data_IF_114328847307
#
_entry.id   IF_114328847307
#
_cell.length_a   1.000
_cell.length_b   1.000
_cell.length_c   1.000
_cell.angle_alpha   90.00
_cell.angle_beta   90.00
_cell.angle_gamma   90.00
#
_symmetry.space_group_name_H-M   'P 1'
#
loop_
_entity.id
_entity.type
_entity.pdbx_description
1 polymer ?
#
# COMPACT_ATOMS: atom_id res chain seq x y z
N UNK A 1 14.98 0.93 15.14
CA UNK A 1 14.47 -0.36 16.31
C UNK A 1 13.85 -1.45 14.50
N UNK A 2 14.05 -2.55 14.24
CA UNK A 2 13.16 -3.11 13.57
C UNK A 2 12.79 -4.61 14.29
N UNK A 3 10.93 -4.51 14.36
CA UNK A 3 10.55 -5.53 14.89
C UNK A 3 9.87 -6.41 14.12
N UNK A 4 9.47 -7.88 14.79
CA UNK A 4 9.17 -9.00 13.94
C UNK A 4 7.81 -9.13 14.13
N UNK A 5 6.93 -9.03 13.33
CA UNK A 5 5.88 -9.65 13.12
C UNK A 5 5.38 -10.62 11.95
N UNK A 6 4.63 -11.68 12.41
CA UNK A 6 3.99 -12.23 11.92
C UNK A 6 3.00 -12.85 11.47
N UNK A 7 3.14 -12.91 9.61
CA UNK A 7 1.82 -12.36 8.86
C UNK A 7 1.49 -14.26 8.30
N UNK A 8 0.28 -14.36 8.46
CA UNK A 8 -0.24 -15.74 8.00
C UNK A 8 -1.11 -15.94 7.27
N UNK A 9 -1.15 -16.41 5.97
CA UNK A 9 -2.21 -16.34 4.69
C UNK A 9 -2.36 -17.73 4.49
N UNK A 10 -3.87 -18.05 4.39
CA UNK A 10 -4.42 -19.32 3.59
C UNK A 10 -4.05 -18.87 1.74
N UNK A 11 -3.84 -20.17 1.01
CA UNK A 11 -3.99 -20.01 0.12
C UNK A 11 -4.28 -21.13 -0.63
N UNK A 12 -5.54 -21.03 -1.62
CA UNK A 12 -6.04 -22.73 -2.61
C UNK A 12 -4.57 -22.81 -3.51
N UNK A 13 -4.06 -23.79 -3.57
CA UNK A 13 -3.16 -24.53 -4.50
C UNK A 13 -3.73 -24.79 -5.77
N UNK A 14 -3.63 -24.75 -6.74
CA UNK A 14 -4.48 -24.79 -8.21
C UNK A 14 -3.86 -26.45 -8.33
N UNK A 15 -4.55 -27.39 -8.41
CA UNK A 15 -4.25 -28.69 -8.89
C UNK A 15 -3.46 -28.66 -9.92
N UNK A 16 -2.08 -29.15 -10.33
CA UNK A 16 -1.33 -29.27 -11.57
C UNK A 16 -2.10 -30.16 -12.58
N UNK A 17 -2.46 -29.65 -13.78
CA UNK A 17 -3.37 -30.05 -14.43
C UNK A 17 -1.85 -31.44 -15.57
N UNK A 18 -2.28 -32.38 -15.73
CA UNK A 18 -1.75 -33.36 -15.82
C UNK A 18 -1.87 -34.88 -15.87
N UNK A 19 -3.16 -34.69 -17.22
CA UNK A 19 -3.24 -36.45 -17.65
C UNK A 19 -4.04 -37.22 -16.84
N UNK A 20 -5.35 -37.78 -16.81
CA UNK A 20 -6.48 -38.78 -17.01
C UNK A 20 -6.57 -39.32 -15.41
N UNK A 21 -8.07 -39.68 -16.03
CA UNK A 21 -9.34 -40.74 -15.11
C UNK A 21 -9.56 -40.02 -14.02
N UNK A 22 -10.99 -39.66 -13.87
CA UNK A 22 -11.96 -40.10 -12.76
C UNK A 22 -11.53 -39.94 -11.42
N UNK A 23 -12.13 -38.99 -10.18
CA UNK A 23 -11.96 -38.87 -8.87
C UNK A 23 -11.78 -37.43 -8.52
N UNK A 24 -12.82 -36.90 -7.64
CA UNK A 24 -12.87 -35.56 -7.33
C UNK A 24 -11.67 -35.45 -5.89
N UNK A 25 -10.37 -33.98 -7.23
CA UNK A 25 -9.47 -33.62 -6.89
C UNK A 25 -9.89 -32.64 -5.90
N UNK A 26 -10.49 -32.80 -3.84
CA UNK A 26 -10.29 -31.12 -3.67
C UNK A 26 -9.20 -30.29 -3.51
N UNK A 27 -9.58 -29.00 -4.05
CA UNK A 27 -8.28 -28.33 -4.48
C UNK A 27 -7.45 -28.03 -2.65
N UNK A 28 -6.29 -28.03 -2.77
CA UNK A 28 -4.79 -28.49 -1.58
C UNK A 28 -5.58 -26.67 -1.15
N UNK A 29 -4.68 -26.84 0.01
CA UNK A 29 -4.88 -25.36 1.31
C UNK A 29 -3.97 -25.42 1.78
N UNK A 30 -2.99 -24.59 1.81
CA UNK A 30 -1.19 -24.19 2.13
C UNK A 30 -1.35 -23.23 2.87
N UNK A 31 -1.43 -23.17 4.32
CA UNK A 31 -1.09 -21.79 4.95
C UNK A 31 -0.08 -22.00 4.81
N UNK A 32 0.54 -20.66 4.18
CA UNK A 32 1.75 -19.78 4.02
C UNK A 32 2.03 -18.57 5.62
N UNK A 33 3.26 -18.67 6.29
CA UNK A 33 3.69 -17.72 7.55
C UNK A 33 4.96 -16.82 6.17
N UNK A 34 4.44 -15.44 6.22
CA UNK A 34 5.46 -14.36 6.04
C UNK A 34 6.06 -14.10 7.16
N UNK A 35 7.72 -13.46 7.20
CA UNK A 35 7.90 -12.54 8.34
C UNK A 35 7.36 -11.09 7.65
N UNK A 36 6.85 -10.42 8.38
CA UNK A 36 6.77 -9.05 8.04
C UNK A 36 7.43 -8.02 9.22
N UNK A 37 8.31 -7.38 8.70
CA UNK A 37 9.30 -6.92 9.45
C UNK A 37 8.63 -5.25 9.65
N UNK A 38 8.50 -4.61 10.91
CA UNK A 38 8.25 -3.31 11.11
C UNK A 38 9.17 -2.38 11.70
N UNK A 39 9.08 -0.85 11.28
CA UNK A 39 9.89 -0.10 11.43
C UNK A 39 9.78 0.98 11.95
N UNK A 40 10.33 1.66 12.75
CA UNK A 40 10.05 2.99 13.72
C UNK A 40 10.63 4.15 12.69
N UNK A 41 11.59 4.05 11.68
CA UNK A 41 12.31 5.01 11.35
C UNK A 41 11.58 5.30 9.09
N UNK A 42 10.06 5.29 9.22
CA UNK A 42 9.30 4.95 8.06
C UNK A 42 8.66 6.94 8.12
N UNK A 43 9.36 7.55 7.30
CA UNK A 43 8.46 8.55 7.78
C UNK A 43 7.19 9.12 6.95
N UNK A 44 7.05 10.49 7.27
CA UNK A 44 5.49 10.87 6.73
C UNK A 44 5.60 11.97 5.52
N UNK A 45 6.77 12.16 5.18
CA UNK A 45 7.58 13.20 4.25
C UNK A 45 7.25 14.67 4.29
N UNK A 46 6.62 14.96 5.41
CA UNK A 46 6.60 16.30 5.86
C UNK A 46 7.89 17.62 5.95
N UNK A 47 7.75 18.40 5.96
CA UNK A 47 8.92 19.14 6.45
C UNK A 47 9.53 19.78 8.02
N UNK A 48 7.76 19.93 8.40
CA UNK A 48 7.25 20.39 9.91
C UNK A 48 7.24 19.40 10.66
N UNK A 49 7.11 18.14 9.97
CA UNK A 49 6.87 16.85 11.04
C UNK A 49 7.73 16.59 12.05
N UNK A 50 7.47 15.95 13.28
CA UNK A 50 8.33 16.01 14.65
C UNK A 50 9.63 15.40 14.02
N UNK A 51 10.74 15.44 14.73
CA UNK A 51 11.71 14.99 14.52
C UNK A 51 11.76 13.35 14.24
N UNK A 52 10.58 12.57 14.59
CA UNK A 52 10.95 10.84 15.06
C UNK A 52 10.32 10.76 13.32
N UNK A 53 9.55 11.44 12.62
CA UNK A 53 9.13 10.89 11.17
C UNK A 53 9.15 11.99 10.26
N UNK A 54 10.12 13.10 10.18
CA UNK A 54 10.28 14.10 9.35
C UNK A 54 11.88 13.17 8.21
N UNK A 55 12.39 12.59 8.56
CA UNK A 55 13.18 11.61 7.37
C UNK A 55 14.46 11.97 7.84
N UNK A 56 15.67 11.30 7.19
CA UNK A 56 17.00 11.44 7.55
C UNK A 56 17.85 12.67 6.62
N UNK A 57 17.19 13.44 5.87
CA UNK A 57 17.72 14.49 4.88
C UNK A 57 16.50 14.58 4.74
N UNK A 58 16.60 16.24 3.75
CA UNK A 58 15.56 17.08 2.97
C UNK A 58 15.32 16.29 1.75
N UNK A 59 15.57 15.14 1.12
CA UNK A 59 15.28 14.88 0.12
C UNK A 59 13.89 13.17 0.55
N UNK A 60 13.84 13.11 2.02
CA UNK A 60 12.72 12.91 2.44
C UNK A 60 11.58 13.57 2.23
N UNK A 61 11.77 15.22 1.77
CA UNK A 61 10.37 16.03 2.07
C UNK A 61 9.56 16.17 1.02
N UNK A 62 8.72 15.62 0.93
CA UNK A 62 7.93 15.69 -0.67
C UNK A 62 6.68 17.38 -0.29
N UNK A 63 6.19 17.25 1.30
CA UNK A 63 5.72 18.61 1.44
C UNK A 63 6.50 19.66 1.90
N UNK A 64 6.64 20.74 1.52
CA UNK A 64 8.14 21.67 2.03
C UNK A 64 6.87 22.86 2.45
N UNK A 65 6.04 23.24 2.37
CA UNK A 65 5.18 24.36 2.59
C UNK A 65 4.65 24.13 3.68
N UNK A 66 3.57 25.30 4.06
CA UNK A 66 2.38 25.24 5.04
C UNK A 66 1.30 25.35 3.85
N UNK A 67 1.07 23.98 3.98
CA UNK A 67 0.13 23.22 2.80
C UNK A 67 -1.34 23.07 3.84
N UNK A 68 -2.25 23.89 3.30
CA UNK A 68 -3.40 23.58 4.18
C UNK A 68 -4.11 22.58 4.95
N UNK A 69 -4.03 21.70 3.67
CA UNK A 69 -4.74 20.34 3.27
C UNK A 69 -3.51 19.56 2.65
N UNK A 70 -3.98 18.27 2.85
CA UNK A 70 -2.90 17.07 2.55
C UNK A 70 -3.89 15.49 2.36
N UNK A 71 -4.40 15.63 1.15
CA UNK A 71 -5.56 14.92 0.50
C UNK A 71 -5.03 12.98 0.84
N UNK A 72 -5.74 12.63 1.85
CA UNK A 72 -5.41 10.55 1.98
C UNK A 72 -6.40 10.47 1.11
N UNK A 73 -6.05 9.34 0.45
CA UNK A 73 -7.28 8.95 -0.83
C UNK A 73 -7.50 7.27 -0.57
N UNK A 74 -8.33 6.74 -0.55
CA UNK A 74 -8.41 5.17 -0.79
C UNK A 74 -8.46 4.62 -2.14
N UNK A 75 -8.47 3.43 -2.19
CA UNK A 75 -8.78 2.39 -3.31
C UNK A 75 -9.42 2.80 -4.75
N UNK A 76 -10.57 2.66 -4.10
CA UNK A 76 -11.92 3.50 -5.18
C UNK A 76 -11.69 4.70 -5.59
N UNK A 77 -11.09 6.02 -5.16
CA UNK A 77 -10.54 7.21 -5.73
C UNK A 77 -9.74 6.90 -6.70
N UNK A 78 -8.79 5.77 -6.22
CA UNK A 78 -7.09 5.41 -7.16
C UNK A 78 -7.71 4.88 -8.76
N UNK A 79 -9.14 3.80 -8.32
CA UNK A 79 -9.09 2.84 -9.31
C UNK A 79 -10.17 3.44 -10.57
N UNK A 80 -11.24 4.50 -9.77
CA UNK A 80 -12.35 4.98 -10.79
C UNK A 80 -12.25 6.76 -10.55
N UNK A 81 -11.16 7.37 -10.10
CA UNK A 81 -11.29 8.67 -10.28
C UNK A 81 -9.68 9.59 -10.78
N UNK A 82 -9.17 8.38 -11.53
CA UNK A 82 -7.85 8.82 -11.90
C UNK A 82 -7.68 10.14 -12.63
N UNK A 83 -8.62 10.73 -13.37
CA UNK A 83 -9.07 11.81 -14.32
C UNK A 83 -9.14 12.62 -13.23
N UNK A 84 -9.99 12.94 -12.08
CA UNK A 84 -9.91 13.76 -11.04
C UNK A 84 -8.26 14.03 -10.64
N UNK A 85 -7.69 13.12 -9.98
CA UNK A 85 -6.30 13.00 -9.47
C UNK A 85 -4.97 13.58 -10.58
N UNK A 86 -5.21 12.97 -11.41
CA UNK A 86 -4.16 13.84 -13.07
C UNK A 86 -4.93 15.52 -13.02
N UNK A 87 -5.78 16.15 -12.31
CA UNK A 87 -6.19 16.96 -12.85
C UNK A 87 -5.05 18.46 -11.85
N UNK A 88 -4.25 19.34 -12.67
CA UNK A 88 -3.29 20.12 -12.10
C UNK A 88 -3.08 20.37 -11.03
N UNK A 89 -4.41 20.87 -10.29
CA UNK A 89 -4.62 21.54 -9.25
C UNK A 89 -4.51 20.43 -7.93
N UNK A 90 -4.87 19.20 -8.49
CA UNK A 90 -4.91 18.42 -7.44
C UNK A 90 -3.30 17.92 -7.17
N UNK A 91 -2.68 18.22 -6.00
CA UNK A 91 -1.24 18.29 -5.47
C UNK A 91 -1.57 17.96 -3.90
N UNK A 92 -0.23 17.34 -3.11
CA UNK A 92 -0.46 17.05 -1.96
C UNK A 92 -1.03 15.91 -1.29
N UNK A 93 -0.91 14.78 -2.11
CA UNK A 93 -1.71 13.77 -1.95
C UNK A 93 -0.85 12.77 -1.15
N UNK A 94 -1.09 11.99 0.04
CA UNK A 94 -0.51 10.32 0.51
C UNK A 94 -1.17 9.68 -0.19
N UNK A 95 -0.40 8.76 -0.49
CA UNK A 95 -0.94 7.29 -0.97
C UNK A 95 -0.49 6.29 -0.02
N UNK A 96 -1.01 5.52 0.66
CA UNK A 96 -0.74 4.11 1.39
C UNK A 96 -0.49 2.81 0.60
N UNK A 97 0.33 2.23 0.74
CA UNK A 97 0.88 1.22 0.20
C UNK A 97 0.38 0.62 -0.04
N UNK A 98 -0.37 -0.37 1.26
CA UNK A 98 -1.88 -0.91 1.11
C UNK A 98 -2.68 -0.72 -0.38
N UNK A 99 -3.00 1.27 -0.74
CA UNK A 99 -3.75 1.39 -1.82
C UNK A 99 -2.97 1.09 -3.40
N UNK A 100 -1.62 1.45 -2.82
CA UNK A 100 -0.54 1.01 -3.95
C UNK A 100 -1.07 -0.26 -4.32
N UNK A 101 -0.85 -1.82 -3.57
CA UNK A 101 -1.43 -3.09 -3.71
C UNK A 101 -2.95 -3.63 -4.01
N UNK A 102 -3.56 -2.83 -3.40
CA UNK A 102 -4.94 -3.37 -4.07
C UNK A 102 -5.43 -2.90 -5.03
N UNK A 103 -5.08 -1.30 -5.42
CA UNK A 103 -5.37 -0.59 -6.82
C UNK A 103 -4.53 -1.36 -7.75
N UNK A 104 -3.31 -2.13 -7.86
CA UNK A 104 -2.37 -3.33 -8.48
C UNK A 104 -3.40 -4.53 -8.89
N UNK A 105 -3.89 -4.84 -7.38
CA UNK A 105 -4.55 -6.53 -7.35
C UNK A 105 -6.04 -6.25 -8.26
N UNK A 106 -6.32 -5.15 -8.31
CA UNK A 106 -7.97 -5.07 -9.34
C UNK A 106 -7.65 -4.55 -10.41
N UNK A 107 -6.71 -4.04 -10.69
CA UNK A 107 -6.37 -3.16 -12.13
C UNK A 107 -4.91 -2.23 -12.07
N UNK A 108 -4.41 -3.48 -12.84
CA UNK A 108 -2.97 -3.01 -13.46
C UNK A 108 -2.37 -1.63 -14.10
N UNK A 109 -3.60 -1.38 -15.34
CA UNK A 109 -3.99 0.14 -15.77
C UNK A 109 -3.57 1.09 -14.94
N UNK A 110 -4.70 1.03 -13.78
CA UNK A 110 -4.98 1.99 -12.72
C UNK A 110 -3.40 2.02 -12.10
N UNK A 111 -3.03 1.00 -11.86
CA UNK A 111 -1.70 1.23 -10.99
C UNK A 111 -0.57 1.87 -11.84
N UNK A 112 -0.38 1.26 -12.76
CA UNK A 112 0.39 2.24 -13.98
C UNK A 112 0.38 3.63 -13.95
N UNK A 113 -0.78 3.75 -14.09
CA UNK A 113 -1.23 5.58 -13.89
C UNK A 113 -1.21 6.10 -12.90
N UNK A 114 -1.61 5.47 -11.55
CA UNK A 114 -1.29 6.06 -10.63
C UNK A 114 0.60 6.14 -9.93
N UNK A 115 0.89 5.27 -10.63
CA UNK A 115 2.82 5.28 -10.00
C UNK A 115 3.26 6.24 -11.37
N UNK A 116 2.52 6.62 -12.13
CA UNK A 116 2.75 7.59 -13.20
C UNK A 116 2.78 9.24 -12.26
N UNK A 117 1.20 9.07 -11.64
CA UNK A 117 1.00 10.53 -10.85
C UNK A 117 2.20 10.32 -9.84
N UNK A 118 2.76 9.59 -9.57
CA UNK A 118 3.60 9.76 -8.16
C UNK A 118 5.01 9.78 -8.55
N UNK A 119 5.13 9.56 -10.08
CA UNK A 119 6.62 10.27 -10.68
C UNK A 119 6.71 11.54 -10.86
N UNK A 120 5.48 12.28 -11.22
CA UNK A 120 5.45 13.64 -11.43
C UNK A 120 5.66 14.29 -10.42
N UNK A 121 6.67 14.98 -9.81
CA UNK A 121 7.40 15.80 -9.00
C UNK A 121 6.20 17.35 -8.41
N UNK A 122 5.64 17.66 -10.06
CA UNK A 122 4.57 18.91 -9.73
C UNK A 122 3.33 18.54 -8.53
N UNK A 123 3.27 17.54 -8.95
CA UNK A 123 1.78 16.18 -8.11
C UNK A 123 2.23 16.06 -6.47
N UNK A 124 3.16 16.11 -6.08
CA UNK A 124 3.82 15.75 -4.69
C UNK A 124 3.27 14.87 -4.28
N UNK A 125 2.88 13.57 -5.11
CA UNK A 125 2.10 12.30 -4.40
C UNK A 125 3.19 11.62 -3.28
N UNK A 126 2.77 11.09 -2.32
CA UNK A 126 4.12 10.81 -1.40
C UNK A 126 3.61 9.03 -1.04
N UNK A 127 4.17 8.35 -1.04
CA UNK A 127 3.72 7.12 -0.76
C UNK A 127 3.87 6.38 0.35
N UNK A 128 2.98 6.79 1.65
CA UNK A 128 3.63 6.26 2.92
C UNK A 128 3.83 4.40 2.81
N UNK A 129 4.79 4.23 3.48
CA UNK A 129 4.74 2.68 3.81
C UNK A 129 3.82 2.15 5.00
N UNK A 130 2.81 2.80 5.26
CA UNK A 130 2.06 1.90 6.17
C UNK A 130 2.04 0.69 7.09
N UNK A 131 2.06 -0.13 5.86
CA UNK A 131 2.40 -1.67 6.44
C UNK A 131 3.78 -1.89 6.81
N UNK A 132 4.76 -0.97 6.77
CA UNK A 132 5.53 -1.78 7.71
C UNK A 132 5.70 -0.11 8.41
N UNK A 133 5.32 0.49 8.82
CA UNK A 133 5.75 1.61 9.92
C UNK A 133 4.67 0.67 11.22
N UNK A 134 5.50 1.01 12.34
CA UNK A 134 5.17 0.19 13.72
C UNK A 134 3.66 0.33 14.13
N UNK A 135 3.29 1.94 13.98
CA UNK A 135 2.22 2.55 14.73
C UNK A 135 1.11 2.45 13.67
N UNK A 136 1.04 2.16 12.39
CA UNK A 136 0.18 2.12 11.26
C UNK A 136 -0.06 0.46 10.93
N UNK A 137 0.69 -0.47 11.72
CA UNK A 137 0.32 -1.42 10.79
C UNK A 137 -0.44 -1.99 12.07
N UNK A 138 -1.79 -2.88 11.11
CA UNK A 138 -2.86 -3.64 12.06
C UNK A 138 -2.87 -5.00 11.56
N UNK A 139 -2.97 -5.54 12.59
CA UNK A 139 -3.09 -7.25 12.33
C UNK A 139 -4.67 -7.60 12.25
N UNK A 140 -4.72 -8.34 10.74
CA UNK A 140 -6.04 -8.89 10.76
C UNK A 140 -6.85 -9.57 11.84
N UNK A 141 -8.11 -9.35 12.62
CA UNK A 141 -8.57 -9.62 13.40
C UNK A 141 -9.67 -11.17 12.88
N UNK A 142 -10.00 -12.27 13.73
CA UNK A 142 -10.60 -13.43 13.16
C UNK A 142 -12.13 -12.97 12.98
N UNK A 143 -12.56 -12.74 12.13
CA UNK A 143 -13.91 -12.55 11.22
C UNK A 143 -13.79 -11.40 10.26
N UNK A 144 -12.38 -10.69 10.48
CA UNK A 144 -12.82 -9.35 9.51
C UNK A 144 -12.41 -9.90 7.85
N UNK A 145 -13.24 -9.52 6.75
CA UNK A 145 -12.90 -9.45 5.60
C UNK A 145 -11.64 -8.70 4.99
N UNK A 146 -10.97 -9.20 3.80
CA UNK A 146 -9.91 -8.45 3.47
C UNK A 146 -10.23 -6.92 3.36
N UNK A 147 -11.26 -6.39 3.38
CA UNK A 147 -11.84 -4.76 3.15
C UNK A 147 -12.09 -4.31 4.64
N UNK A 148 -12.29 -5.03 5.36
CA UNK A 148 -12.51 -4.59 6.80
C UNK A 148 -10.94 -4.00 7.69
#
# INVERSE_FOLDING_TARGET
AMYRANKVFVKRTKSGGGGGARGGGGGGVTKVRREHYLRDDVFCGHASADVRYRGPDASAVVFAGNEHVIAIIDSNVALHQMDALAHAEVRDVVICSTVMEETRAKSKSAYERLRGLCADRTKRFFVFSNEHHKETYVEACAGESVND
#
